data_IF_172352956629
#
_entry.id   IF_172352956629
#
_cell.length_a   1.000
_cell.length_b   1.000
_cell.length_c   1.000
_cell.angle_alpha   90.00
_cell.angle_beta   90.00
_cell.angle_gamma   90.00
#
_symmetry.space_group_name_H-M   'P 1'
#
loop_
_entity.id
_entity.type
_entity.pdbx_description
1 polymer ?
#
# COMPACT_ATOMS: atom_id res chain seq x y z
N UNK A 1 16.96 -7.70 -14.36
CA UNK A 1 16.50 -6.36 -14.41
C UNK A 1 16.80 -5.35 -13.20
N UNK A 2 17.25 -4.15 -13.39
CA UNK A 2 17.78 -3.80 -12.20
C UNK A 2 16.65 -3.30 -11.31
N UNK A 3 16.22 -3.17 -9.99
CA UNK A 3 15.58 -2.70 -9.08
C UNK A 3 15.21 -1.61 -8.53
N UNK A 4 14.82 -0.19 -8.86
CA UNK A 4 14.68 0.79 -9.00
C UNK A 4 15.79 1.07 -7.46
N UNK A 5 15.91 0.28 -6.46
CA UNK A 5 16.51 0.66 -5.14
C UNK A 5 17.87 0.75 -5.70
N UNK A 6 18.60 -0.42 -6.72
CA UNK A 6 19.49 -0.33 -7.23
C UNK A 6 20.11 0.30 -7.90
N UNK A 7 19.63 1.33 -8.48
CA UNK A 7 19.47 2.60 -9.33
C UNK A 7 19.91 3.90 -8.40
N UNK A 8 19.33 4.16 -7.64
CA UNK A 8 19.44 4.90 -6.39
C UNK A 8 21.28 4.83 -5.75
N UNK A 9 21.38 3.54 -5.28
CA UNK A 9 22.78 2.73 -5.06
C UNK A 9 23.77 3.19 -5.57
N UNK A 10 23.45 2.86 -7.18
CA UNK A 10 24.22 3.07 -8.29
C UNK A 10 24.54 4.62 -8.50
N UNK A 11 23.68 5.39 -8.48
CA UNK A 11 24.42 6.76 -8.65
C UNK A 11 24.66 7.56 -7.28
N UNK A 12 23.92 7.08 -6.24
CA UNK A 12 24.91 7.63 -5.14
C UNK A 12 26.91 7.53 -5.12
N UNK A 13 27.41 6.17 -5.32
CA UNK A 13 28.00 5.56 -5.89
C UNK A 13 29.04 6.31 -6.17
N UNK A 14 28.03 6.52 -7.60
CA UNK A 14 28.54 7.37 -9.17
C UNK A 14 28.79 8.84 -8.35
N UNK A 15 28.42 9.02 -7.67
CA UNK A 15 28.31 10.40 -6.74
C UNK A 15 29.36 10.47 -5.82
N UNK A 16 30.16 9.71 -5.34
CA UNK A 16 31.35 9.80 -4.18
C UNK A 16 32.45 9.19 -4.86
N UNK A 17 32.48 9.42 -6.45
CA UNK A 17 33.53 8.67 -7.14
C UNK A 17 35.08 9.57 -6.44
N UNK A 18 35.17 11.17 -6.38
CA UNK A 18 35.98 12.07 -5.98
C UNK A 18 36.64 11.39 -4.52
N UNK A 19 35.69 10.85 -3.83
CA UNK A 19 36.01 10.91 -2.32
C UNK A 19 36.58 9.57 -2.76
N UNK A 20 36.55 8.50 -3.55
CA UNK A 20 36.60 7.00 -3.37
C UNK A 20 37.86 6.98 -4.15
N UNK A 21 38.39 7.98 -5.01
CA UNK A 21 39.72 7.62 -5.35
C UNK A 21 40.58 8.62 -4.92
N UNK A 22 40.47 9.72 -4.02
CA UNK A 22 41.35 10.48 -3.13
C UNK A 22 41.65 9.42 -1.79
N UNK A 23 40.77 9.04 -0.92
CA UNK A 23 40.29 8.58 0.11
C UNK A 23 40.26 7.33 0.11
N UNK A 24 39.64 6.68 -0.54
CA UNK A 24 39.59 4.72 -1.04
C UNK A 24 37.88 4.24 -0.30
N UNK A 25 38.22 2.78 -0.33
CA UNK A 25 37.16 2.15 -0.37
C UNK A 25 36.25 2.75 0.48
N UNK A 26 36.20 3.01 1.78
CA UNK A 26 35.25 3.20 2.84
C UNK A 26 35.36 4.45 2.92
N UNK A 27 36.11 5.77 2.71
CA UNK A 27 35.68 7.03 2.68
C UNK A 27 34.41 7.08 1.79
N UNK A 28 34.93 6.63 0.12
CA UNK A 28 34.02 6.39 -1.22
C UNK A 28 32.11 5.50 -0.57
N UNK A 29 32.23 4.64 0.19
CA UNK A 29 31.28 4.04 0.93
C UNK A 29 30.01 5.23 1.58
N UNK A 30 30.72 5.66 2.85
CA UNK A 30 30.25 6.51 3.36
C UNK A 30 29.65 7.79 2.77
N UNK A 31 30.41 8.52 2.29
CA UNK A 31 30.14 9.67 1.12
C UNK A 31 28.65 8.54 0.19
N UNK A 32 28.58 7.67 0.24
CA UNK A 32 27.42 7.02 -0.73
C UNK A 32 26.27 6.90 0.25
N UNK A 33 26.44 6.47 0.89
CA UNK A 33 25.34 6.30 1.92
C UNK A 33 24.29 7.12 2.43
N UNK A 34 25.60 8.14 2.90
CA UNK A 34 24.79 9.70 3.39
C UNK A 34 24.66 10.11 2.45
N UNK A 35 24.80 10.12 1.09
CA UNK A 35 23.83 10.86 -0.85
C UNK A 35 22.49 10.30 -0.51
N UNK A 36 22.75 9.27 -0.85
CA UNK A 36 21.74 8.23 -0.88
C UNK A 36 20.67 8.28 0.02
N UNK A 37 20.70 8.25 1.45
CA UNK A 37 20.39 8.78 3.08
C UNK A 37 19.50 10.50 2.63
N UNK A 38 20.54 11.47 1.78
CA UNK A 38 19.84 12.42 1.90
C UNK A 38 18.55 12.84 0.68
N UNK A 39 18.74 11.62 -0.72
CA UNK A 39 18.27 11.83 -1.51
C UNK A 39 16.68 10.82 -0.99
N UNK A 40 16.68 10.17 -0.15
CA UNK A 40 15.82 9.24 0.25
C UNK A 40 14.88 10.67 1.34
N UNK A 41 15.64 10.53 2.24
CA UNK A 41 15.49 11.88 3.07
C UNK A 41 14.52 13.21 2.58
N UNK A 42 14.75 13.90 1.14
CA UNK A 42 14.52 14.63 0.07
C UNK A 42 13.07 13.77 -0.32
N UNK A 43 12.79 13.29 -0.88
CA UNK A 43 11.83 12.52 -1.06
C UNK A 43 10.49 12.16 -0.39
N UNK A 44 10.74 11.78 1.02
CA UNK A 44 10.03 11.46 2.29
C UNK A 44 9.49 12.68 2.33
N UNK A 45 10.21 13.97 2.32
CA UNK A 45 9.68 15.61 2.85
C UNK A 45 9.12 16.58 1.39
N UNK A 46 9.49 15.24 0.72
CA UNK A 46 8.50 16.34 -0.47
C UNK A 46 6.84 16.24 -0.20
N UNK A 47 5.97 16.78 -0.87
CA UNK A 47 4.74 17.11 -1.18
C UNK A 47 4.33 16.77 -2.39
N UNK A 48 4.18 15.22 -3.17
CA UNK A 48 3.71 14.53 -4.17
C UNK A 48 2.33 15.20 -4.53
N UNK A 49 2.38 15.21 -5.89
CA UNK A 49 1.03 15.12 -6.84
C UNK A 49 0.04 13.72 -5.84
N UNK A 50 -1.27 13.72 -5.88
CA UNK A 50 -2.17 12.74 -5.59
C UNK A 50 -1.28 11.54 -6.24
N UNK A 51 -1.56 11.10 -7.99
CA UNK A 51 -1.25 10.12 -8.54
C UNK A 51 0.72 9.87 -7.80
N UNK A 52 1.03 10.27 -7.31
CA UNK A 52 2.60 10.02 -6.83
C UNK A 52 2.37 9.47 -5.55
N UNK A 53 3.00 8.44 -5.11
CA UNK A 53 3.05 8.35 -3.82
C UNK A 53 4.67 7.68 -3.70
N UNK A 54 5.75 8.27 -2.88
CA UNK A 54 7.35 7.88 -3.12
C UNK A 54 7.13 6.85 -2.22
N UNK A 55 6.37 6.52 -0.99
CA UNK A 55 6.59 5.51 -0.51
C UNK A 55 6.78 3.71 -0.82
N UNK A 56 5.83 3.95 -2.29
CA UNK A 56 6.01 3.04 -3.08
C UNK A 56 6.81 2.67 -3.80
N UNK A 57 8.05 4.11 -4.19
CA UNK A 57 9.55 3.61 -5.04
C UNK A 57 10.24 3.13 -4.25
N UNK A 58 10.49 3.34 -2.54
CA UNK A 58 11.23 2.41 -1.58
C UNK A 58 11.02 2.53 -0.37
N UNK A 59 11.06 1.51 0.33
CA UNK A 59 10.98 0.99 1.59
C UNK A 59 11.39 2.33 2.66
N UNK A 60 12.75 2.40 2.75
CA UNK A 60 13.22 3.79 3.39
C UNK A 60 12.51 4.98 3.04
N UNK A 61 12.12 5.21 2.28
CA UNK A 61 11.13 6.64 2.46
C UNK A 61 9.83 6.08 3.42
N UNK A 62 9.22 4.92 2.93
CA UNK A 62 8.45 4.82 3.87
C UNK A 62 8.38 4.79 5.20
N UNK A 63 9.76 4.29 5.58
CA UNK A 63 9.76 4.24 7.16
C UNK A 63 10.19 5.38 7.81
N UNK A 64 11.07 6.42 7.06
CA UNK A 64 11.28 7.97 7.32
C UNK A 64 9.90 8.31 7.50
N UNK A 65 8.78 8.57 6.71
CA UNK A 65 7.40 9.47 7.09
C UNK A 65 6.81 8.27 8.31
N UNK A 66 7.06 7.10 8.27
CA UNK A 66 6.12 5.95 9.34
C UNK A 66 7.02 6.32 10.72
N UNK A 67 8.54 6.90 10.75
CA UNK A 67 9.16 7.25 12.03
C UNK A 67 9.42 5.92 12.73
N UNK A 68 10.68 5.03 11.88
CA UNK A 68 10.73 3.81 12.06
C UNK A 68 12.43 4.31 12.69
N UNK A 69 12.52 2.95 13.79
CA UNK A 69 13.84 3.94 14.41
C UNK A 69 14.65 3.79 13.52
N UNK A 70 15.99 4.93 14.02
CA UNK A 70 17.57 5.50 12.93
C UNK A 70 18.22 4.05 12.38
N UNK A 71 18.36 3.21 13.61
CA UNK A 71 18.84 1.84 13.49
C UNK A 71 18.00 1.03 12.08
N UNK A 72 17.56 0.75 12.23
CA UNK A 72 16.37 -0.07 10.92
C UNK A 72 16.96 0.17 9.77
N UNK A 73 16.23 2.17 9.69
CA UNK A 73 16.78 2.56 8.18
C UNK A 73 18.32 2.24 7.87
N UNK A 74 19.22 3.07 8.35
CA UNK A 74 20.74 2.42 8.33
C UNK A 74 21.23 0.74 8.17
N UNK A 75 20.14 0.20 8.70
CA UNK A 75 20.52 -1.52 8.66
C UNK A 75 19.97 -1.79 7.01
N UNK A 76 18.96 -1.18 6.92
CA UNK A 76 17.83 -1.41 5.61
C UNK A 76 18.90 -0.99 4.12
N UNK A 77 19.49 0.21 4.45
CA UNK A 77 20.57 1.27 3.35
C UNK A 77 22.01 0.15 3.20
N UNK A 78 22.62 -0.38 4.92
CA UNK A 78 23.32 -0.85 4.51
C UNK A 78 23.40 -2.79 4.01
N UNK A 79 22.30 -3.08 4.41
CA UNK A 79 21.91 -4.53 3.31
C UNK A 79 22.05 -3.89 1.24
N UNK A 80 21.23 -2.61 1.04
CA UNK A 80 21.17 -2.27 -0.22
C UNK A 80 22.51 -2.23 -0.64
N UNK A 81 23.52 -1.62 -0.38
CA UNK A 81 25.20 -1.38 -0.57
C UNK A 81 25.87 -2.50 -0.18
N UNK A 82 25.23 -3.66 0.27
CA UNK A 82 25.83 -4.96 0.41
C UNK A 82 25.25 -5.78 -0.60
N UNK A 83 23.87 -5.82 -1.63
CA UNK A 83 23.45 -6.69 -2.31
C UNK A 83 24.88 -6.75 -3.15
N UNK A 84 25.14 -8.25 -3.79
CA UNK A 84 25.86 -8.70 -4.62
C UNK A 84 25.43 -8.42 -6.09
N UNK A 85 24.26 -8.20 -6.45
CA UNK A 85 24.09 -7.40 -7.47
C UNK A 85 25.07 -6.48 -7.75
N UNK A 86 25.26 -5.65 -7.33
CA UNK A 86 26.31 -4.64 -7.14
C UNK A 86 27.84 -5.12 -8.01
N UNK A 87 28.17 -6.30 -7.97
CA UNK A 87 29.48 -6.82 -8.45
C UNK A 87 29.66 -6.82 -9.82
N UNK A 88 29.37 -6.00 -10.51
CA UNK A 88 29.30 -5.80 -11.71
C UNK A 88 30.76 -4.79 -12.22
N UNK A 89 31.09 -3.82 -11.31
CA UNK A 89 32.16 -2.70 -11.41
C UNK A 89 33.03 -2.44 -10.42
N UNK A 90 34.14 -2.66 -10.66
CA UNK A 90 35.39 -2.64 -9.46
C UNK A 90 35.19 -1.79 -8.17
N UNK A 91 34.75 -0.45 -8.59
CA UNK A 91 34.07 0.67 -7.17
C UNK A 91 33.20 0.25 -6.81
N UNK A 92 31.88 -0.19 -7.31
CA UNK A 92 30.69 -0.78 -6.80
C UNK A 92 30.96 -2.17 -6.19
N UNK A 93 32.01 -2.95 -6.49
CA UNK A 93 32.24 -4.35 -5.76
C UNK A 93 33.27 -3.78 -4.36
N UNK A 94 34.08 -3.09 -4.22
CA UNK A 94 34.62 -2.91 -3.73
C UNK A 94 34.40 -1.92 -2.39
N UNK A 95 33.15 -0.96 -2.76
CA UNK A 95 31.93 -0.53 -1.73
C UNK A 95 30.88 -1.30 -0.99
N UNK A 96 30.82 -2.47 -2.01
CA UNK A 96 29.82 -3.44 -1.89
C UNK A 96 30.52 -4.44 -0.72
N UNK A 97 31.82 -4.60 -0.61
CA UNK A 97 32.56 -5.66 0.37
C UNK A 97 32.72 -4.88 1.50
N UNK A 98 32.90 -3.38 0.98
CA UNK A 98 32.53 -2.59 2.91
C UNK A 98 31.70 -2.68 3.35
N UNK A 99 30.57 -2.54 2.73
CA UNK A 99 29.36 -2.48 3.70
C UNK A 99 29.14 -4.35 4.26
N UNK A 100 29.58 -5.23 3.53
CA UNK A 100 29.50 -6.44 3.68
C UNK A 100 29.59 -6.78 5.02
N UNK A 101 31.10 -6.46 5.03
CA UNK A 101 31.83 -5.82 6.35
C UNK A 101 31.30 -5.22 7.35
N UNK A 102 31.11 -4.12 7.22
CA UNK A 102 30.10 -3.06 8.39
C UNK A 102 28.81 -4.23 8.82
N UNK A 103 28.10 -4.80 7.84
CA UNK A 103 26.91 -5.69 8.28
C UNK A 103 27.55 -6.86 9.41
N UNK A 104 28.61 -7.34 8.61
CA UNK A 104 28.92 -8.37 9.90
C UNK A 104 29.24 -7.85 11.26
N UNK A 105 29.86 -7.09 11.53
CA UNK A 105 30.24 -5.99 12.61
C UNK A 105 29.06 -5.62 13.29
N UNK A 106 28.07 -5.82 13.52
CA UNK A 106 26.87 -5.10 13.78
C UNK A 106 26.48 -6.38 14.74
N UNK A 107 26.51 -5.96 16.11
CA UNK A 107 26.06 -6.76 17.19
C UNK A 107 24.88 -7.13 16.99
N UNK A 108 24.11 -8.42 17.60
CA UNK A 108 23.38 -8.58 17.68
C UNK A 108 22.10 -8.17 18.77
N UNK A 109 23.00 -7.28 19.88
CA UNK A 109 22.01 -6.09 20.86
C UNK A 109 22.37 -4.74 20.04
N UNK A 110 22.61 -4.36 19.00
CA UNK A 110 22.77 -2.99 18.45
C UNK A 110 21.53 -2.82 17.25
N UNK A 111 20.98 -4.22 16.96
CA UNK A 111 19.93 -3.95 16.34
C UNK A 111 18.57 -5.66 16.28
N UNK A 112 17.87 -4.81 17.31
CA UNK A 112 16.64 -6.10 17.04
C UNK A 112 16.04 -6.29 15.70
N UNK A 113 16.22 -7.83 15.84
CA UNK A 113 16.29 -8.30 14.37
C UNK A 113 14.42 -8.64 14.46
N UNK A 114 14.07 -9.08 14.83
CA UNK A 114 12.63 -9.16 15.31
C UNK A 114 11.58 -7.94 14.76
N UNK A 115 12.35 -6.65 15.66
CA UNK A 115 11.60 -5.49 14.83
C UNK A 115 12.67 -5.08 13.77
N UNK A 116 12.94 -5.39 13.15
CA UNK A 116 13.52 -5.20 11.85
C UNK A 116 12.80 -5.97 10.83
N UNK A 117 12.64 -7.14 11.20
CA UNK A 117 11.43 -7.73 10.12
C UNK A 117 10.11 -7.45 10.32
N UNK A 118 9.54 -6.88 11.67
CA UNK A 118 8.31 -6.43 11.62
C UNK A 118 8.10 -5.45 10.84
N UNK A 119 9.46 -4.47 10.57
CA UNK A 119 9.11 -2.88 9.96
C UNK A 119 9.36 -3.18 8.31
N UNK A 120 10.15 -4.32 8.13
CA UNK A 120 9.89 -4.70 6.52
C UNK A 120 8.69 -5.69 6.08
N UNK A 121 7.61 -6.51 7.16
CA UNK A 121 6.87 -7.19 6.77
C UNK A 121 5.80 -6.31 7.01
N UNK A 122 5.64 -4.79 7.58
CA UNK A 122 4.68 -3.86 7.65
C UNK A 122 4.53 -3.26 6.09
N UNK A 123 5.77 -2.53 5.81
CA UNK A 123 6.13 -2.34 4.53
C UNK A 123 5.17 -3.40 3.53
N UNK A 124 5.62 -4.16 3.38
CA UNK A 124 5.36 -5.59 2.42
C UNK A 124 3.79 -5.67 2.55
N UNK A 125 2.87 -5.35 3.70
CA UNK A 125 1.74 -5.35 4.01
C UNK A 125 1.36 -3.70 3.38
N UNK A 126 2.06 -2.54 3.25
CA UNK A 126 1.47 -1.36 2.80
C UNK A 126 1.34 -1.28 1.57
N UNK A 127 2.39 -2.37 1.01
CA UNK A 127 2.44 -2.77 -0.51
C UNK A 127 1.01 -3.26 -1.44
N UNK A 128 0.96 -4.66 -0.59
CA UNK A 128 0.17 -5.79 -1.25
C UNK A 128 -1.51 -4.68 -0.71
N UNK A 129 -1.63 -3.87 0.52
CA UNK A 129 -2.64 -3.37 0.49
C UNK A 129 -3.12 -1.83 -0.51
N UNK A 130 -2.01 -1.34 -1.07
CA UNK A 130 -1.80 -0.78 -2.38
C UNK A 130 -2.50 -1.57 -3.59
N UNK A 131 -1.93 -2.51 -3.61
CA UNK A 131 -2.08 -3.48 -4.73
C UNK A 131 -3.51 -3.59 -4.70
N UNK A 132 -4.51 -4.32 -3.47
CA UNK A 132 -5.80 -4.18 -3.55
C UNK A 132 -6.33 -2.72 -3.67
N UNK A 133 -6.31 -2.06 -3.46
CA UNK A 133 -6.48 -0.44 -3.53
C UNK A 133 -6.66 -0.38 -5.21
N UNK A 134 -5.54 -0.37 -5.75
CA UNK A 134 -5.39 -0.15 -7.17
C UNK A 134 -5.87 -0.83 -7.79
N UNK A 135 -5.87 -2.51 -7.85
CA UNK A 135 -7.08 -3.33 -8.57
C UNK A 135 -8.34 -2.88 -8.22
N UNK A 136 -9.11 -2.86 -6.85
CA UNK A 136 -10.32 -2.74 -6.79
C UNK A 136 -10.69 -1.17 -7.07
N UNK A 137 -9.79 -0.14 -7.64
CA UNK A 137 -10.29 1.35 -8.06
C UNK A 137 -10.31 0.71 -9.81
N UNK A 138 -9.54 0.53 -10.58
CA UNK A 138 -9.30 -0.58 -11.42
C UNK A 138 -10.51 -1.14 -12.31
N UNK A 139 -11.05 -1.77 -11.53
CA UNK A 139 -12.22 -2.76 -12.05
C UNK A 139 -13.54 -2.08 -11.25
N UNK A 140 -13.38 -1.09 -10.40
CA UNK A 140 -14.27 0.20 -10.57
C UNK A 140 -14.83 1.07 -11.73
N UNK A 141 -13.88 1.32 -12.22
CA UNK A 141 -13.48 1.96 -13.61
C UNK A 141 -13.97 1.30 -14.64
N UNK A 142 -13.99 0.22 -14.98
CA UNK A 142 -14.51 -0.85 -15.66
C UNK A 142 -15.88 -1.10 -15.60
N UNK A 143 -16.55 -1.26 -14.62
CA UNK A 143 -18.00 -1.45 -13.99
C UNK A 143 -18.20 -2.76 -13.72
N UNK A 144 -16.66 -3.66 -12.99
CA UNK A 144 -17.05 -4.64 -12.92
C UNK A 144 -17.11 -4.56 -11.02
N UNK A 145 -18.25 -4.19 -10.88
CA UNK A 145 -18.43 -3.95 -9.70
C UNK A 145 -18.40 -4.90 -8.48
N UNK A 146 -18.74 -6.17 -8.60
CA UNK A 146 -18.70 -7.53 -7.89
C UNK A 146 -17.24 -7.72 -7.42
N UNK A 147 -16.38 -7.74 -8.43
CA UNK A 147 -14.84 -7.84 -7.94
C UNK A 147 -13.88 -6.94 -7.37
N UNK A 148 -14.50 -6.05 -8.10
CA UNK A 148 -13.97 -4.19 -7.49
C UNK A 148 -14.39 -4.46 -6.31
N UNK A 149 -15.55 -4.42 -5.86
CA UNK A 149 -16.20 -4.48 -4.38
C UNK A 149 -15.15 -5.65 -3.00
N UNK A 150 -14.65 -6.64 -3.61
CA UNK A 150 -14.16 -7.29 -2.88
C UNK A 150 -12.80 -6.92 -2.46
N UNK A 151 -12.10 -6.43 -3.75
CA UNK A 151 -10.85 -5.96 -3.46
C UNK A 151 -10.98 -4.41 -2.45
N UNK A 152 -11.64 -3.47 -2.91
CA UNK A 152 -12.06 -2.29 -1.58
C UNK A 152 -12.24 -3.00 -0.35
N UNK A 153 -13.52 -3.83 -0.24
CA UNK A 153 -13.56 -4.17 1.25
C UNK A 153 -11.79 -4.54 1.65
N UNK A 154 -11.50 -5.75 1.29
CA UNK A 154 -10.25 -6.28 2.01
C UNK A 154 -8.47 -5.06 1.75
N UNK A 155 -8.32 -3.90 0.62
CA UNK A 155 -8.21 -2.68 0.98
C UNK A 155 -8.10 -2.22 2.12
N UNK A 156 -9.54 -2.05 2.64
CA UNK A 156 -9.89 -1.08 3.59
C UNK A 156 -9.75 -1.51 5.16
N UNK A 157 -9.84 -2.80 4.95
CA UNK A 157 -9.36 -3.60 6.60
C UNK A 157 -8.23 -3.52 6.01
N UNK A 158 -7.47 -3.86 5.53
CA UNK A 158 -5.81 -3.78 5.81
C UNK A 158 -5.51 -2.77 6.24
N UNK A 159 -5.73 -1.43 5.38
CA UNK A 159 -5.70 -0.07 5.58
C UNK A 159 -5.86 -0.21 6.82
N UNK A 160 -7.10 -0.27 7.65
CA UNK A 160 -7.57 0.21 8.80
C UNK A 160 -6.32 -0.09 10.05
N UNK A 161 -5.66 -1.65 9.65
CA UNK A 161 -4.81 -2.04 10.36
C UNK A 161 -3.44 -1.35 10.17
N UNK A 162 -3.29 -0.91 8.95
CA UNK A 162 -2.16 0.10 9.22
C UNK A 162 -2.21 1.21 9.95
N UNK A 163 -2.82 1.98 9.39
CA UNK A 163 -3.39 3.26 10.38
C UNK A 163 -3.64 3.17 11.94
N UNK A 164 -3.63 1.90 11.94
CA UNK A 164 -3.99 2.14 13.64
C UNK A 164 -2.68 2.05 14.43
N UNK A 165 -1.57 1.96 13.80
CA UNK A 165 -0.04 1.71 14.04
C UNK A 165 -0.04 3.06 13.79
N UNK A 166 0.05 4.60 13.01
CA UNK A 166 0.11 5.36 12.89
C UNK A 166 -0.60 6.01 11.65
N UNK A 167 -0.41 7.65 11.18
CA UNK A 167 -1.06 8.38 9.71
C UNK A 167 -0.76 7.78 9.01
N UNK A 168 0.79 7.76 8.88
CA UNK A 168 1.14 7.61 7.40
C UNK A 168 2.19 6.38 7.01
N UNK A 169 1.53 4.87 7.79
CA UNK A 169 1.72 4.11 7.58
C UNK A 169 0.76 3.31 6.45
N UNK A 170 -0.80 4.03 6.31
CA UNK A 170 -1.73 3.73 5.29
C UNK A 170 -1.74 4.72 4.31
N UNK A 171 -3.18 4.63 3.52
CA UNK A 171 -3.83 5.28 2.54
C UNK A 171 -4.82 6.23 2.95
N UNK A 172 -5.14 7.02 2.01
CA UNK A 172 -6.48 8.03 2.35
C UNK A 172 -7.67 7.06 2.67
N UNK A 173 -8.21 7.09 4.18
CA UNK A 173 -9.22 6.25 4.18
C UNK A 173 -10.94 6.27 3.74
N UNK A 174 -10.93 8.06 3.71
CA UNK A 174 -12.18 8.61 2.57
C UNK A 174 -12.33 7.83 1.53
N UNK A 175 -11.12 8.30 0.81
CA UNK A 175 -11.05 7.36 -0.40
C UNK A 175 -11.04 6.03 -0.57
N UNK A 176 -11.03 5.39 0.22
CA UNK A 176 -11.29 3.80 0.14
C UNK A 176 -12.50 3.53 0.62
N UNK A 177 -13.24 4.65 1.51
CA UNK A 177 -14.64 4.37 2.16
C UNK A 177 -15.44 4.67 1.01
N UNK A 178 -15.33 6.15 0.30
CA UNK A 178 -16.03 6.14 -1.08
C UNK A 178 -15.96 5.48 -2.18
N UNK A 179 -15.08 4.58 -2.59
CA UNK A 179 -15.49 3.59 -3.66
C UNK A 179 -15.67 2.21 -3.06
N UNK A 180 -16.03 1.99 -1.83
CA UNK A 180 -16.43 0.67 -1.42
C UNK A 180 -17.76 0.91 -0.93
N UNK A 181 -18.28 2.37 -0.73
CA UNK A 181 -19.61 2.44 -0.46
C UNK A 181 -20.37 2.74 -1.88
N UNK A 182 -19.38 2.96 -3.16
CA UNK A 182 -20.28 3.12 -4.38
C UNK A 182 -20.29 2.09 -4.95
N UNK A 183 -19.62 0.96 -4.49
CA UNK A 183 -19.68 0.29 -5.50
C UNK A 183 -20.77 -0.90 -4.83
N UNK A 184 -21.20 -0.82 -3.71
CA UNK A 184 -22.39 -1.26 -2.80
C UNK A 184 -23.67 -0.79 -3.99
N UNK A 185 -23.57 0.69 -3.45
CA UNK A 185 -24.50 1.63 -3.90
C UNK A 185 -25.25 1.16 -5.59
N UNK A 186 -23.98 1.41 -6.28
CA UNK A 186 -24.29 0.40 -7.82
C UNK A 186 -24.73 -0.74 -7.72
N UNK A 187 -24.07 -1.76 -7.29
CA UNK A 187 -24.88 -3.25 -7.19
C UNK A 187 -26.33 -3.24 -6.60
N UNK A 188 -26.65 -2.53 -5.79
CA UNK A 188 -27.96 -2.51 -5.57
C UNK A 188 -28.41 -2.02 -6.08
N UNK A 189 -28.32 -0.87 -7.04
CA UNK A 189 -28.88 -0.37 -8.27
C UNK A 189 -29.03 -1.35 -9.28
N UNK A 190 -27.97 -2.11 -9.17
CA UNK A 190 -28.56 -3.23 -10.51
C UNK A 190 -29.20 -4.43 -10.30
N UNK A 191 -29.31 -4.94 -8.84
CA UNK A 191 -29.82 -5.85 -8.03
C UNK A 191 -31.54 -5.23 -8.13
N UNK A 192 -31.81 -4.04 -8.13
CA UNK A 192 -32.85 -3.59 -7.89
C UNK A 192 -33.60 -3.34 -9.49
N UNK A 193 -32.89 -2.85 -11.00
CA UNK A 193 -33.50 -3.01 -11.77
C UNK A 193 -33.69 -4.56 -12.62
N UNK A 194 -32.84 -5.46 -11.93
CA UNK A 194 -32.77 -6.84 -12.10
C UNK A 194 -34.32 -7.59 -11.59
N UNK A 195 -34.79 -6.72 -10.47
CA UNK A 195 -35.41 -7.69 -9.71
C UNK A 195 -37.27 -6.98 -10.57
N UNK A 196 -36.81 -5.20 -10.82
CA UNK A 196 -38.02 -4.94 -11.85
C UNK A 196 -38.16 -5.23 -13.19
N UNK A 197 -36.84 -6.40 -13.77
CA UNK A 197 -37.45 -6.34 -15.25
C UNK A 197 -38.23 -6.84 -15.71
N UNK A 198 -39.49 -7.86 -14.77
CA UNK A 198 -40.16 -8.88 -15.07
C UNK A 198 -40.02 -9.86 -15.79
N UNK A 199 -38.72 -10.51 -15.94
CA UNK A 199 -37.71 -11.51 -16.77
C UNK A 199 -37.38 -12.53 -15.27
N UNK A 200 -37.89 -13.71 -15.52
CA UNK A 200 -37.83 -14.43 -14.56
C UNK A 200 -36.28 -14.58 -14.26
N UNK A 201 -35.48 -15.11 -15.57
CA UNK A 201 -34.28 -15.03 -15.47
C UNK A 201 -32.90 -13.63 -14.79
N UNK A 202 -33.49 -12.80 -14.93
CA UNK A 202 -33.07 -11.54 -14.56
C UNK A 202 -33.56 -11.10 -13.26
N UNK A 203 -34.61 -11.70 -13.02
CA UNK A 203 -35.42 -11.54 -11.48
C UNK A 203 -34.65 -12.56 -10.52
N UNK A 204 -34.42 -13.27 -11.01
CA UNK A 204 -33.77 -14.70 -10.36
C UNK A 204 -32.19 -14.10 -10.30
N UNK A 205 -31.02 -13.73 -11.14
CA UNK A 205 -29.77 -13.03 -11.02
C UNK A 205 -29.76 -12.04 -9.74
N UNK A 206 -30.82 -11.26 -10.22
CA UNK A 206 -30.80 -9.83 -8.86
C UNK A 206 -31.20 -10.66 -7.79
N UNK A 207 -32.06 -11.13 -7.50
CA UNK A 207 -32.11 -12.28 -6.09
C UNK A 207 -30.56 -12.85 -5.29
N UNK A 208 -30.31 -13.60 -6.27
CA UNK A 208 -28.69 -14.27 -5.89
C UNK A 208 -27.85 -12.60 -5.48
N UNK A 209 -27.49 -12.09 -6.46
CA UNK A 209 -27.08 -10.97 -6.43
C UNK A 209 -26.76 -10.15 -4.93
N UNK A 210 -28.20 -10.08 -4.33
CA UNK A 210 -28.87 -9.78 -3.15
C UNK A 210 -28.17 -10.99 -1.79
N UNK A 211 -28.55 -11.69 -2.31
CA UNK A 211 -28.27 -12.90 -1.35
C UNK A 211 -27.05 -13.38 -1.06
N UNK A 212 -26.30 -13.08 -1.86
CA UNK A 212 -24.88 -14.05 -2.10
C UNK A 212 -23.69 -12.98 -1.66
N UNK A 213 -24.24 -11.61 -2.00
CA UNK A 213 -23.17 -10.82 -2.06
C UNK A 213 -23.61 -9.52 -1.53
N UNK A 214 -24.81 -8.45 -1.55
CA UNK A 214 -24.95 -7.38 -1.11
C UNK A 214 -25.67 -7.59 0.38
N UNK A 215 -26.54 -8.60 0.93
CA UNK A 215 -26.54 -9.10 2.35
C UNK A 215 -25.47 -9.00 3.11
N UNK A 216 -24.44 -10.32 3.02
CA UNK A 216 -23.17 -10.49 3.14
C UNK A 216 -22.83 -9.03 3.56
N UNK A 217 -22.81 -8.50 2.48
CA UNK A 217 -21.15 -7.38 2.69
C UNK A 217 -22.02 -5.75 3.24
N UNK A 218 -23.51 -5.67 3.71
CA UNK A 218 -23.79 -4.53 4.21
C UNK A 218 -22.93 -4.49 5.97
N UNK A 219 -22.73 -5.28 6.89
CA UNK A 219 -22.26 -5.28 7.82
C UNK A 219 -20.90 -4.62 8.02
N UNK A 220 -20.74 -5.10 6.80
CA UNK A 220 -19.05 -4.44 6.60
C UNK A 220 -18.80 -2.71 6.51
N UNK A 221 -20.00 -2.41 6.20
CA UNK A 221 -20.95 -1.00 5.90
C UNK A 221 -20.88 -0.28 7.68
N UNK A 222 -20.76 -1.33 8.63
CA UNK A 222 -21.77 -0.90 10.17
C UNK A 222 -20.86 -1.11 11.00
N UNK A 223 -19.43 -1.46 10.28
CA UNK A 223 -18.59 -1.95 11.36
C UNK A 223 -18.00 -0.73 11.47
N UNK A 224 -17.94 0.50 11.68
CA UNK A 224 -17.44 1.88 11.72
C UNK A 224 -18.43 2.97 11.94
N UNK A 225 -19.22 3.17 13.20
CA UNK A 225 -20.43 3.54 13.68
C UNK A 225 -20.15 4.80 13.63
N UNK A 226 -18.77 5.45 13.18
CA UNK A 226 -18.59 6.77 13.33
C UNK A 226 -18.47 7.42 11.59
N UNK A 227 -18.69 6.20 10.74
CA UNK A 227 -18.89 6.36 8.82
C UNK A 227 -20.70 6.75 8.63
N UNK A 228 -20.86 8.33 9.11
CA UNK A 228 -22.21 8.34 8.92
C UNK A 228 -22.66 8.33 7.59
N UNK A 229 -21.94 8.37 6.26
CA UNK A 229 -22.46 8.19 4.82
C UNK A 229 -22.63 6.57 4.55
N UNK A 230 -21.65 5.61 5.45
CA UNK A 230 -22.24 4.20 5.27
C UNK A 230 -23.37 3.81 5.96
N UNK A 231 -23.70 4.63 7.01
CA UNK A 231 -24.90 4.04 7.80
C UNK A 231 -26.17 4.91 7.12
N UNK A 232 -26.05 5.74 6.44
CA UNK A 232 -26.69 6.40 5.07
C UNK A 232 -27.23 5.39 4.40
N UNK A 233 -25.92 5.29 3.39
CA UNK A 233 -25.62 4.16 2.20
C UNK A 233 -26.69 2.78 2.71
N UNK A 234 -26.37 2.62 3.90
CA UNK A 234 -27.40 1.44 4.63
C UNK A 234 -28.88 1.10 4.49
N UNK A 235 -29.11 2.56 4.92
CA UNK A 235 -30.76 2.76 5.10
C UNK A 235 -31.21 3.22 4.12
N UNK A 236 -30.67 3.67 3.17
CA UNK A 236 -31.09 4.12 1.74
C UNK A 236 -31.13 2.60 1.07
N UNK A 237 -30.52 1.73 0.71
CA UNK A 237 -30.61 0.75 0.44
C UNK A 237 -31.55 -0.16 1.17
N UNK A 238 -31.68 -0.17 2.38
CA UNK A 238 -32.70 -1.03 3.63
C UNK A 238 -34.17 -0.20 2.85
N UNK A 239 -34.22 0.89 2.73
CA UNK A 239 -35.98 1.53 2.07
C UNK A 239 -36.05 1.47 0.56
N UNK A 240 -35.22 1.61 0.01
CA UNK A 240 -35.41 0.83 -1.62
C UNK A 240 -36.16 -0.17 -1.59
N UNK A 241 -35.53 -1.57 -1.04
CA UNK A 241 -36.14 -3.04 -0.90
C UNK A 241 -37.29 -2.85 -0.14
N UNK A 242 -37.47 -2.28 0.72
CA UNK A 242 -38.33 -2.13 1.84
C UNK A 242 -39.57 -1.41 0.99
N UNK A 243 -39.86 -0.42 0.09
CA UNK A 243 -40.34 0.36 -0.92
C UNK A 243 -41.51 -0.50 -1.52
N UNK A 244 -40.97 -2.03 -1.83
CA UNK A 244 -41.51 -2.73 -2.61
C UNK A 244 -42.52 -3.68 -1.89
N UNK A 245 -42.91 -3.92 -0.93
CA UNK A 245 -43.69 -4.51 0.20
C UNK A 245 -44.98 -3.12 0.24
N UNK A 246 -44.47 -2.05 -0.20
CA UNK A 246 -45.65 -1.05 -0.29
C UNK A 246 -46.83 -1.21 -1.35
N UNK A 247 -46.19 -1.95 -2.33
CA UNK A 247 -47.13 -2.32 -3.76
C UNK A 247 -47.76 -3.34 -4.09
N UNK A 248 -48.81 -3.77 -4.79
CA UNK A 248 -49.40 -4.60 -4.93
C UNK A 248 -48.10 -5.56 -5.86
N UNK A 249 -47.86 -6.52 -5.50
CA UNK A 249 -46.82 -8.00 -5.50
C UNK A 249 -47.66 -9.20 -6.45
N UNK A 250 -47.07 -9.36 -7.98
CA UNK A 250 -47.25 -9.73 -8.60
C UNK A 250 -46.90 -10.79 -8.37
#
# INVERSE_FOLDING_TARGET
MMTPNMQGIIMAIGKSRNVYDMCGPEAGFFKAIKTEYARLLKLAQEDPPPETDYRLQHAVVYFIQSQAPKKIIERTLLEQFADRNLSFDERCRNIMKVAQAKLEMIKPDEVNMEEYMRWHKEYKSFRDTTMYILIGLELFQNKSYVEALLYLIFGYQFNKELLSRGLYRGHDEELISHYRRECLLKLNEKAAVMFESGEVEEVCNGLTLMNELLVPCLPMLLIDEMEEKDIIAVEDMRNRWCSYLGQEME
#
